data_IF_365478999895
#
_entry.id   IF_365478999895
#
_cell.length_a   1.000
_cell.length_b   1.000
_cell.length_c   1.000
_cell.angle_alpha   90.00
_cell.angle_beta   90.00
_cell.angle_gamma   90.00
#
_symmetry.space_group_name_H-M   'P 1'
#
loop_
_entity.id
_entity.type
_entity.pdbx_description
1 polymer ?
#
# COMPACT_ATOMS: atom_id res chain seq x y z
N UNK A 1 -11.55 -2.70 4.38
CA UNK A 1 -11.11 -4.03 3.50
C UNK A 1 -12.40 -4.41 2.64
N UNK A 2 -13.25 -5.21 3.05
CA UNK A 2 -14.40 -5.70 2.77
C UNK A 2 -15.44 -4.92 2.23
N UNK A 3 -15.97 -3.92 2.82
CA UNK A 3 -16.78 -2.84 1.92
C UNK A 3 -15.70 -2.42 0.97
N UNK A 4 -14.43 -1.46 1.11
CA UNK A 4 -13.68 -1.38 -0.39
C UNK A 4 -13.50 -2.56 -1.15
N UNK A 5 -13.36 -3.51 -1.39
CA UNK A 5 -13.45 -4.83 -2.12
C UNK A 5 -14.86 -4.92 -2.77
N UNK A 6 -15.76 -4.50 -2.13
CA UNK A 6 -17.40 -4.90 -2.83
C UNK A 6 -17.51 -3.70 -3.81
N UNK A 7 -17.11 -2.59 -3.07
CA UNK A 7 -17.15 -1.15 -3.74
C UNK A 7 -16.34 -1.38 -4.82
N UNK A 8 -15.59 -2.02 -5.03
CA UNK A 8 -13.86 -1.98 -6.54
C UNK A 8 -14.74 -2.63 -7.26
N UNK A 9 -15.47 -4.02 -6.99
CA UNK A 9 -16.12 -5.04 -7.75
C UNK A 9 -16.97 -4.54 -7.93
N UNK A 10 -18.14 -3.91 -7.42
CA UNK A 10 -19.66 -3.12 -7.55
C UNK A 10 -18.98 -2.61 -8.91
N UNK A 11 -18.09 -0.86 -8.85
CA UNK A 11 -17.52 -0.30 -10.20
C UNK A 11 -16.96 -0.84 -11.24
N UNK A 12 -16.26 -2.05 -11.12
CA UNK A 12 -15.60 -2.80 -12.27
C UNK A 12 -16.94 -2.98 -13.21
N UNK A 13 -17.90 -4.00 -12.66
CA UNK A 13 -19.03 -4.51 -13.18
C UNK A 13 -19.78 -3.04 -13.92
N UNK A 14 -20.18 -2.27 -13.13
CA UNK A 14 -20.42 -0.68 -13.63
C UNK A 14 -19.53 -0.16 -14.91
N UNK A 15 -18.13 -0.38 -15.08
CA UNK A 15 -17.38 0.03 -16.13
C UNK A 15 -17.53 -0.95 -17.14
N UNK A 16 -17.48 -1.79 -16.76
CA UNK A 16 -17.72 -3.43 -17.86
C UNK A 16 -18.79 -3.05 -18.66
N UNK A 17 -20.12 -2.54 -17.86
CA UNK A 17 -21.08 -2.59 -18.81
C UNK A 17 -20.91 -1.57 -19.61
N UNK A 18 -20.51 0.13 -18.68
CA UNK A 18 -20.69 1.43 -19.42
C UNK A 18 -19.80 1.53 -20.90
N UNK A 19 -18.46 0.72 -20.85
CA UNK A 19 -17.34 0.52 -21.82
C UNK A 19 -17.76 -0.07 -22.55
N UNK A 20 -18.54 -1.29 -22.33
CA UNK A 20 -19.45 -2.32 -23.36
C UNK A 20 -20.51 -1.87 -24.24
N UNK A 21 -21.51 -0.53 -23.49
CA UNK A 21 -22.77 0.05 -23.94
C UNK A 21 -22.22 1.15 -24.79
N UNK A 22 -21.07 1.91 -24.38
CA UNK A 22 -20.52 2.55 -25.21
C UNK A 22 -20.05 2.85 -26.54
N UNK A 23 -20.61 2.78 -27.39
CA UNK A 23 -20.04 2.86 -28.87
C UNK A 23 -18.40 3.46 -29.27
N UNK A 24 -18.23 3.56 -28.47
CA UNK A 24 -16.73 4.78 -28.10
C UNK A 24 -15.82 3.59 -28.32
N UNK A 25 -15.59 2.48 -28.35
CA UNK A 25 -14.45 1.68 -29.08
C UNK A 25 -15.08 1.31 -30.17
N UNK A 26 -13.94 1.29 -31.23
CA UNK A 26 -14.12 0.89 -32.71
C UNK A 26 -14.31 -1.00 -32.33
N UNK A 27 -14.92 -1.11 -33.51
CA UNK A 27 -15.37 -2.52 -33.53
C UNK A 27 -14.26 -3.54 -33.45
N UNK A 28 -13.63 -3.43 -32.14
CA UNK A 28 -12.47 -4.59 -32.54
C UNK A 28 -13.02 -6.64 -31.99
N UNK A 29 -13.46 -7.07 -33.10
CA UNK A 29 -14.06 -8.45 -32.84
C UNK A 29 -12.77 -8.79 -31.83
N UNK A 30 -12.87 -9.75 -30.83
CA UNK A 30 -12.79 -10.49 -30.08
C UNK A 30 -13.45 -10.52 -28.47
N UNK A 31 -13.47 -11.73 -27.84
CA UNK A 31 -13.93 -11.72 -26.52
C UNK A 31 -12.88 -10.99 -25.40
N UNK A 32 -13.24 -9.98 -24.59
CA UNK A 32 -12.17 -9.27 -24.22
C UNK A 32 -12.71 -9.27 -22.77
N UNK A 33 -11.58 -10.14 -21.77
CA UNK A 33 -11.57 -9.91 -20.40
C UNK A 33 -10.53 -8.63 -20.40
N UNK A 34 -11.02 -7.39 -20.55
CA UNK A 34 -10.55 -6.43 -20.23
C UNK A 34 -10.20 -5.61 -18.67
N UNK A 35 -8.80 -6.57 -18.46
CA UNK A 35 -7.68 -6.18 -17.80
C UNK A 35 -7.22 -4.62 -19.05
N UNK A 36 -7.42 -3.48 -18.24
CA UNK A 36 -6.82 -2.18 -18.94
C UNK A 36 -5.65 -2.28 -18.94
N UNK A 37 -4.85 -3.14 -19.88
CA UNK A 37 -3.89 -2.75 -21.11
C UNK A 37 -3.30 -1.66 -21.33
N UNK A 38 -2.08 -1.20 -21.23
CA UNK A 38 -1.94 0.05 -21.47
C UNK A 38 -1.79 0.45 -23.04
N UNK A 39 -1.79 -0.83 -24.00
CA UNK A 39 -1.98 -0.83 -24.81
C UNK A 39 -2.96 -0.91 -26.21
N UNK A 40 -4.00 -1.21 -25.19
CA UNK A 40 -5.10 -1.29 -26.03
C UNK A 40 -5.71 -0.12 -26.07
N UNK A 41 -6.35 0.70 -27.51
CA UNK A 41 -6.54 1.99 -27.78
C UNK A 41 -7.34 2.93 -27.13
N UNK A 42 -6.45 3.51 -25.97
CA UNK A 42 -7.70 4.56 -25.05
C UNK A 42 -8.94 5.04 -25.54
N UNK A 43 -10.07 5.01 -24.42
CA UNK A 43 -11.47 5.23 -24.84
C UNK A 43 -10.74 6.60 -25.16
N UNK A 44 -11.46 7.08 -26.56
CA UNK A 44 -11.46 8.59 -26.79
C UNK A 44 -11.93 9.79 -26.04
N UNK A 45 -13.32 9.55 -24.91
CA UNK A 45 -13.51 10.34 -23.92
C UNK A 45 -11.86 10.07 -22.62
N UNK A 46 -11.47 11.32 -22.73
CA UNK A 46 -10.76 11.65 -21.55
C UNK A 46 -11.12 11.07 -20.43
N UNK A 47 -12.43 11.90 -19.92
CA UNK A 47 -12.97 11.76 -17.98
C UNK A 47 -13.00 10.35 -17.77
N UNK A 48 -13.80 9.29 -19.12
CA UNK A 48 -13.76 7.40 -18.91
C UNK A 48 -12.18 7.31 -18.79
N UNK A 49 -11.35 7.39 -19.90
CA UNK A 49 -9.76 7.26 -19.95
C UNK A 49 -9.53 7.34 -18.15
N UNK A 50 -9.76 9.03 -17.70
CA UNK A 50 -9.52 9.30 -15.97
C UNK A 50 -10.04 8.26 -15.01
N UNK A 51 -11.60 7.86 -15.42
CA UNK A 51 -12.03 7.28 -14.17
C UNK A 51 -11.28 5.94 -14.23
N UNK A 52 -10.92 4.92 -15.48
CA UNK A 52 -10.12 3.59 -15.90
C UNK A 52 -8.89 3.67 -14.75
N UNK A 53 -8.22 5.72 -15.12
CA UNK A 53 -6.92 5.04 -14.33
C UNK A 53 -7.34 5.57 -12.53
N UNK A 54 -7.86 6.16 -12.62
CA UNK A 54 -8.24 6.00 -11.41
C UNK A 54 -8.45 5.03 -10.17
N UNK A 55 -9.60 4.15 -10.86
CA UNK A 55 -10.01 2.69 -11.02
C UNK A 55 -8.93 1.70 -10.63
N UNK A 56 -7.80 1.82 -11.54
CA UNK A 56 -6.51 0.88 -11.43
C UNK A 56 -5.78 1.72 -10.20
N UNK A 57 -5.66 2.47 -10.00
CA UNK A 57 -4.90 3.10 -8.89
C UNK A 57 -5.47 2.55 -7.23
N UNK A 58 -6.67 2.70 -7.29
CA UNK A 58 -7.66 2.21 -6.39
C UNK A 58 -7.43 0.84 -6.22
N UNK A 59 -7.54 0.29 -7.11
CA UNK A 59 -7.11 -1.64 -6.91
C UNK A 59 -5.75 -1.71 -6.93
N UNK A 60 -4.91 -0.89 -7.40
CA UNK A 60 -3.28 -1.14 -6.64
C UNK A 60 -3.08 -0.67 -5.09
N UNK A 61 -3.54 -0.04 -4.68
CA UNK A 61 -4.18 0.60 -2.89
C UNK A 61 -4.02 -0.36 -2.57
N UNK A 62 -5.57 -0.83 -2.89
CA UNK A 62 -6.24 -1.86 -2.21
C UNK A 62 -5.85 -3.30 -2.17
N UNK A 63 -4.34 -3.72 -3.49
CA UNK A 63 -3.77 -4.65 -3.11
C UNK A 63 -2.34 -4.42 -1.96
N UNK A 64 -1.80 -3.53 -2.19
CA UNK A 64 -0.62 -2.75 -1.15
C UNK A 64 -1.52 -3.20 0.03
N UNK A 65 -2.21 -2.19 0.50
CA UNK A 65 -3.02 -1.87 1.49
C UNK A 65 -3.52 -3.11 2.57
N UNK A 66 -3.87 -3.96 1.41
CA UNK A 66 -4.61 -5.10 1.95
C UNK A 66 -3.93 -6.38 2.01
N UNK A 67 -2.37 -5.70 1.19
CA UNK A 67 -1.23 -7.58 1.01
C UNK A 67 -1.63 -9.00 1.94
N UNK A 68 -1.13 -7.80 3.71
CA UNK A 68 -1.40 -9.10 4.21
C UNK A 68 -2.34 -9.42 4.93
N UNK A 69 -3.32 -8.81 4.53
CA UNK A 69 -4.80 -9.62 4.73
C UNK A 69 -5.23 -10.93 4.08
N UNK A 70 -5.02 -9.78 2.81
CA UNK A 70 -5.38 -10.99 1.41
C UNK A 70 -4.28 -12.28 1.44
N UNK A 71 -3.16 -12.22 2.36
CA UNK A 71 -2.46 -13.37 2.29
C UNK A 71 -3.12 -14.51 3.37
N UNK A 72 -3.88 -14.39 4.20
CA UNK A 72 -4.47 -15.08 4.75
C UNK A 72 -5.72 -15.73 4.45
N UNK A 73 -6.11 -15.39 3.14
CA UNK A 73 -7.22 -15.69 2.38
C UNK A 73 -7.01 -16.42 0.87
N UNK A 74 -6.07 -16.00 0.62
CA UNK A 74 -5.53 -16.03 -0.70
C UNK A 74 -4.27 -17.02 -1.28
N UNK A 75 -3.84 -18.43 -2.31
CA UNK A 75 -2.89 -18.69 -2.18
C UNK A 75 -1.68 -17.88 -2.37
N UNK A 76 -0.37 -18.76 -2.24
CA UNK A 76 0.56 -17.56 -2.93
C UNK A 76 0.85 -17.49 -4.37
N UNK A 77 0.40 -18.14 -5.02
CA UNK A 77 0.14 -18.22 -6.75
C UNK A 77 -1.04 -16.75 -6.64
N UNK A 78 -1.85 -16.83 -6.04
CA UNK A 78 -2.85 -15.82 -6.54
C UNK A 78 -2.71 -14.36 -6.13
N UNK A 79 -1.81 -14.05 -5.00
CA UNK A 79 -0.71 -13.27 -4.66
C UNK A 79 -0.10 -12.61 -5.33
N UNK A 80 0.99 -13.76 -5.97
CA UNK A 80 1.62 -13.14 -7.20
C UNK A 80 1.04 -12.86 -8.14
N UNK A 81 -0.21 -13.43 -8.58
CA UNK A 81 -0.76 -12.77 -9.77
C UNK A 81 -1.47 -11.09 -9.27
N UNK A 82 -2.24 -11.45 -7.97
CA UNK A 82 -2.36 -9.66 -7.56
C UNK A 82 -1.09 -8.61 -7.36
N UNK A 83 -0.21 -9.16 -7.19
CA UNK A 83 1.52 -7.96 -6.89
C UNK A 83 1.66 -7.86 -8.25
N UNK A 84 1.92 -8.56 -9.48
CA UNK A 84 2.08 -8.28 -10.64
C UNK A 84 0.52 -7.93 -12.04
N UNK A 85 -0.49 -7.40 -11.58
CA UNK A 85 -1.54 -6.97 -12.24
C UNK A 85 -1.13 -6.02 -12.54
N UNK A 86 -0.76 -5.56 -13.95
CA UNK A 86 -0.66 -4.57 -15.09
C UNK A 86 -1.82 -3.63 -15.00
N UNK A 87 -1.56 -2.73 -13.47
CA UNK A 87 -2.73 -1.43 -13.90
C UNK A 87 -2.06 -0.41 -14.15
N UNK A 88 -0.85 -0.40 -14.50
CA UNK A 88 -0.02 0.60 -14.55
C UNK A 88 0.77 1.45 -13.17
N UNK A 89 0.58 0.32 -12.02
CA UNK A 89 1.16 1.15 -10.59
C UNK A 89 1.59 0.04 -10.04
N UNK A 90 2.80 -0.26 -10.52
CA UNK A 90 3.47 -1.19 -9.54
C UNK A 90 4.00 -0.90 -8.27
N UNK A 91 2.98 -0.77 -7.43
CA UNK A 91 3.94 0.06 -5.81
C UNK A 91 4.85 -1.56 -5.18
N UNK A 92 3.76 -2.74 -5.21
CA UNK A 92 4.68 -4.03 -4.48
C UNK A 92 6.32 -3.93 -5.56
N UNK A 93 6.20 -4.35 -6.60
CA UNK A 93 7.07 -4.46 -7.27
C UNK A 93 8.35 -3.20 -6.95
N UNK A 94 8.39 -1.78 -7.14
CA UNK A 94 9.09 -0.95 -6.81
C UNK A 94 9.74 -1.30 -5.43
N UNK A 95 8.71 -1.43 -4.18
CA UNK A 95 9.28 -1.69 -3.31
C UNK A 95 9.96 -2.70 -2.85
N UNK A 96 10.03 -3.90 -3.11
CA UNK A 96 10.89 -4.75 -3.50
C UNK A 96 12.30 -4.90 -3.87
N UNK A 97 12.14 -4.10 -5.22
CA UNK A 97 13.38 -3.90 -6.23
C UNK A 97 14.47 -2.28 -5.39
N UNK A 98 13.34 -1.23 -4.56
CA UNK A 98 14.37 -0.72 -3.74
C UNK A 98 15.21 -1.27 -2.94
N UNK A 99 14.27 -2.16 -2.27
CA UNK A 99 14.85 -2.65 -0.74
C UNK A 99 15.80 -3.54 -1.29
N UNK A 100 15.80 -4.54 -2.07
CA UNK A 100 16.59 -5.30 -2.80
C UNK A 100 18.04 -4.93 -3.38
N UNK A 101 17.67 -3.40 -3.86
CA UNK A 101 18.51 -3.00 -4.34
C UNK A 101 19.57 -1.66 -3.53
N UNK A 102 19.02 -1.48 -2.34
CA UNK A 102 19.75 -0.35 -1.76
C UNK A 102 20.13 -1.82 -0.50
N UNK A 103 19.87 -2.95 -0.29
CA UNK A 103 20.34 -3.51 0.62
C UNK A 103 19.25 -3.21 2.14
N UNK A 104 18.42 -2.60 1.50
CA UNK A 104 17.23 -2.31 3.53
C UNK A 104 17.05 -3.17 4.06
N UNK A 105 16.79 -3.00 5.53
CA UNK A 105 16.69 -3.84 6.50
C UNK A 105 15.06 -4.27 6.35
N UNK A 106 14.07 -2.81 6.44
CA UNK A 106 13.25 -3.08 6.39
C UNK A 106 12.43 -2.07 5.78
N UNK A 107 11.34 -2.29 4.74
CA UNK A 107 10.35 -1.26 4.19
C UNK A 107 9.22 -1.57 4.78
N UNK A 108 8.56 -0.46 5.62
CA UNK A 108 7.29 -0.37 5.95
C UNK A 108 6.24 0.65 5.48
N UNK A 109 4.92 0.28 5.66
CA UNK A 109 3.82 1.45 5.52
C UNK A 109 2.92 1.16 6.70
N UNK A 110 3.26 1.68 7.92
CA UNK A 110 2.77 1.71 9.21
C UNK A 110 1.27 2.98 9.36
N UNK A 111 0.40 2.73 9.85
CA UNK A 111 -0.77 3.28 10.55
C UNK A 111 -0.58 4.28 11.77
N UNK A 112 -0.66 5.72 12.08
CA UNK A 112 -0.35 6.16 13.39
C UNK A 112 -1.85 6.33 13.98
N UNK A 113 -1.92 5.36 14.99
CA UNK A 113 -3.27 5.56 15.49
C UNK A 113 -3.02 6.24 17.11
N UNK A 114 -2.11 7.33 17.28
CA UNK A 114 -2.21 7.71 18.93
C UNK A 114 -3.26 8.59 19.11
N UNK A 115 -4.31 8.94 18.19
CA UNK A 115 -5.28 9.90 18.99
C UNK A 115 -6.58 9.13 18.45
N UNK A 116 -6.12 7.48 18.01
CA UNK A 116 -7.68 6.74 17.78
C UNK A 116 -8.07 6.06 19.21
N UNK A 117 -9.26 6.39 19.61
CA UNK A 117 -9.48 5.73 20.97
C UNK A 117 -10.46 4.62 20.72
N UNK A 118 -10.41 3.74 19.25
CA UNK A 118 -11.37 2.64 19.73
C UNK A 118 -10.01 1.54 19.79
N UNK A 119 -10.89 0.55 19.97
CA UNK A 119 -9.70 -0.95 19.79
C UNK A 119 -9.41 -1.48 18.63
N UNK A 120 -8.03 -1.75 18.71
CA UNK A 120 -7.28 -2.26 17.20
C UNK A 120 -7.50 -3.97 17.43
N UNK A 121 -8.25 -4.23 16.46
CA UNK A 121 -8.08 -5.57 16.33
C UNK A 121 -7.73 -6.43 14.75
N UNK A 122 -6.72 -5.28 14.05
CA UNK A 122 -6.19 -5.68 13.09
C UNK A 122 -7.24 -5.17 11.68
N UNK A 123 -6.37 -4.83 10.34
CA UNK A 123 -6.70 -4.96 9.10
C UNK A 123 -7.87 -5.67 8.63
N UNK A 124 -8.87 -4.58 8.27
CA UNK A 124 -10.15 -5.66 7.74
C UNK A 124 -11.00 -6.43 8.81
N UNK A 125 -10.72 -6.11 10.06
CA UNK A 125 -11.42 -6.54 11.29
C UNK A 125 -12.16 -5.23 11.98
N UNK A 126 -13.08 -4.53 11.28
CA UNK A 126 -13.66 -3.08 11.44
C UNK A 126 -15.21 -3.07 12.08
N UNK A 127 -15.80 -4.55 11.99
CA UNK A 127 -17.04 -5.08 12.43
C UNK A 127 -16.85 -6.35 13.37
N UNK A 128 -16.09 -6.52 14.45
CA UNK A 128 -16.02 -7.84 14.91
C UNK A 128 -17.02 -8.09 15.96
N UNK A 129 -17.61 -6.91 16.36
CA UNK A 129 -18.80 -7.10 17.38
C UNK A 129 -20.20 -7.73 17.07
N UNK A 130 -20.13 -7.95 15.57
CA UNK A 130 -21.20 -9.26 14.63
C UNK A 130 -20.81 -10.43 13.75
N UNK A 131 -19.57 -10.87 14.41
CA UNK A 131 -18.68 -12.32 13.95
C UNK A 131 -20.06 -13.15 13.62
N UNK A 132 -20.53 -14.11 11.95
CA UNK A 132 -20.75 -14.79 11.49
C UNK A 132 -19.53 -16.16 12.25
N UNK A 133 -18.67 -15.91 12.78
CA UNK A 133 -17.96 -17.64 13.27
C UNK A 133 -18.02 -18.08 14.78
N UNK A 134 -18.64 -19.65 14.73
CA UNK A 134 -18.55 -19.97 15.95
C UNK A 134 -16.90 -19.59 16.28
N UNK A 135 -16.26 -18.96 17.67
CA UNK A 135 -15.46 -19.16 18.50
C UNK A 135 -15.61 -17.97 18.94
N UNK A 136 -14.54 -17.97 20.13
CA UNK A 136 -14.21 -16.94 21.33
C UNK A 136 -13.69 -15.70 20.59
N UNK A 137 -14.71 -14.71 21.41
CA UNK A 137 -14.84 -13.06 20.44
C UNK A 137 -13.00 -12.86 20.36
N UNK A 138 -12.52 -12.11 19.35
CA UNK A 138 -11.34 -11.93 19.06
C UNK A 138 -10.30 -10.87 19.88
N UNK A 139 -9.56 -10.44 21.01
CA UNK A 139 -9.40 -9.62 21.55
C UNK A 139 -8.48 -8.58 21.14
N UNK A 140 -8.75 -7.05 21.53
CA UNK A 140 -7.89 -6.16 20.87
C UNK A 140 -6.57 -6.76 20.89
N UNK A 141 -5.46 -6.09 20.43
CA UNK A 141 -4.02 -5.67 19.73
C UNK A 141 -3.94 -5.03 20.85
N UNK A 142 -3.13 -5.01 21.79
CA UNK A 142 -2.62 -3.83 22.94
C UNK A 142 -1.10 -3.19 22.72
N UNK A 143 -0.49 -2.79 23.15
CA UNK A 143 0.83 -1.68 23.02
C UNK A 143 0.99 -1.13 21.72
N UNK A 144 2.29 -1.29 20.94
CA UNK A 144 2.80 -0.92 19.86
C UNK A 144 1.96 -1.22 18.42
N UNK A 145 1.33 -3.04 18.89
CA UNK A 145 0.73 -3.48 17.62
C UNK A 145 -0.91 -3.00 17.13
N UNK A 146 -1.34 -1.95 18.26
CA UNK A 146 -2.06 -1.26 18.30
C UNK A 146 -1.94 0.13 17.71
N UNK A 147 -1.22 0.89 18.31
CA UNK A 147 -0.52 2.19 18.25
C UNK A 147 0.04 2.46 16.56
N UNK A 148 0.48 1.43 16.33
CA UNK A 148 1.64 1.84 15.53
C UNK A 148 1.59 0.14 14.36
N UNK A 149 0.25 -0.18 13.92
CA UNK A 149 -0.23 -1.43 13.31
C UNK A 149 0.70 -1.38 11.78
N UNK A 150 1.39 -2.15 10.99
CA UNK A 150 1.82 -2.74 10.03
C UNK A 150 1.06 -2.77 8.79
N UNK A 151 0.66 -1.93 7.84
CA UNK A 151 -0.37 -1.78 6.61
C UNK A 151 0.64 -2.52 5.83
N UNK A 152 1.91 -2.51 5.41
CA UNK A 152 2.57 -3.39 4.22
C UNK A 152 4.04 -3.24 4.79
N UNK A 153 4.33 -4.67 4.26
CA UNK A 153 5.93 -4.43 5.01
C UNK A 153 6.72 -5.29 4.42
N UNK A 154 8.25 -5.38 3.71
CA UNK A 154 8.97 -6.04 3.55
C UNK A 154 10.51 -6.41 4.07
N UNK A 155 10.80 -7.20 4.29
CA UNK A 155 10.48 -8.78 3.82
C UNK A 155 9.40 -9.20 4.16
N UNK A 156 8.65 -9.62 2.96
CA UNK A 156 7.31 -10.16 3.73
C UNK A 156 7.07 -11.37 4.54
N UNK A 157 5.92 -11.76 5.32
CA UNK A 157 6.51 -12.55 6.83
C UNK A 157 6.68 -14.06 5.60
N UNK A 158 5.70 -13.71 4.68
CA UNK A 158 5.15 -15.13 3.51
C UNK A 158 6.34 -15.89 2.85
N UNK A 159 7.71 -14.93 2.65
CA UNK A 159 9.04 -15.16 1.89
C UNK A 159 9.66 -16.15 3.16
N UNK A 160 9.37 -16.19 4.11
CA UNK A 160 10.02 -17.01 4.94
C UNK A 160 9.45 -18.40 5.26
N UNK A 161 9.79 -19.54 4.62
CA UNK A 161 10.16 -20.68 4.99
C UNK A 161 9.97 -20.81 6.17
N UNK A 162 8.62 -21.45 6.85
CA UNK A 162 8.16 -22.13 8.66
C UNK A 162 8.19 -21.13 9.13
N UNK A 163 7.04 -21.49 10.06
CA UNK A 163 6.23 -20.83 11.05
C UNK A 163 5.82 -19.82 11.45
N UNK A 164 4.69 -19.53 11.52
CA UNK A 164 3.99 -18.47 12.50
C UNK A 164 4.22 -18.10 14.11
N UNK A 165 5.32 -18.91 14.46
CA UNK A 165 6.09 -18.44 15.75
C UNK A 165 7.64 -17.97 15.26
N UNK A 166 8.26 -17.85 14.32
CA UNK A 166 10.02 -16.98 14.02
C UNK A 166 9.80 -15.79 14.98
N UNK A 167 9.92 -15.70 16.00
CA UNK A 167 10.25 -14.63 17.15
C UNK A 167 11.32 -13.77 16.47
N UNK A 168 11.71 -13.80 15.01
CA UNK A 168 12.37 -13.11 14.08
C UNK A 168 11.90 -12.21 13.34
N UNK A 169 10.51 -11.15 13.35
CA UNK A 169 10.11 -10.32 12.47
C UNK A 169 10.53 -9.42 12.49
N UNK A 170 11.62 -9.21 11.26
CA UNK A 170 12.50 -7.81 11.17
C UNK A 170 11.60 -6.54 11.78
N UNK A 171 10.44 -6.83 11.36
CA UNK A 171 9.52 -5.60 11.55
C UNK A 171 9.50 -4.99 13.01
N UNK A 172 9.03 -6.40 13.90
CA UNK A 172 9.05 -6.36 15.13
C UNK A 172 10.40 -5.92 15.94
N UNK A 173 11.42 -6.28 15.61
CA UNK A 173 12.42 -5.45 16.26
C UNK A 173 12.15 -4.20 16.20
N UNK A 174 12.58 -3.51 14.62
CA UNK A 174 12.27 -1.91 14.57
C UNK A 174 10.92 -1.22 14.83
N UNK A 175 9.72 -1.49 15.09
CA UNK A 175 8.71 -1.31 15.22
C UNK A 175 8.90 -0.12 16.41
N UNK A 176 9.63 -0.32 17.37
CA UNK A 176 9.71 0.62 18.41
C UNK A 176 9.87 2.12 17.65
N UNK A 177 11.34 2.15 17.31
CA UNK A 177 11.91 2.83 16.46
C UNK A 177 11.53 3.90 15.99
N UNK A 178 10.45 2.74 14.71
CA UNK A 178 9.82 3.38 13.33
C UNK A 178 9.03 4.30 14.48
N UNK A 179 8.02 4.09 15.56
CA UNK A 179 6.89 4.66 16.08
C UNK A 179 7.63 5.35 16.73
N UNK A 180 8.71 5.73 17.18
CA UNK A 180 9.33 7.25 17.99
C UNK A 180 9.80 7.96 16.55
N UNK A 181 10.12 7.47 16.04
CA UNK A 181 10.86 8.53 14.74
C UNK A 181 9.53 8.98 14.23
N UNK A 182 8.38 8.40 14.09
CA UNK A 182 6.86 8.60 13.31
C UNK A 182 6.76 9.73 14.53
N UNK A 183 6.64 9.84 15.19
CA UNK A 183 6.27 10.74 16.51
C UNK A 183 7.48 11.88 16.85
N UNK A 184 8.70 11.87 16.74
CA UNK A 184 9.48 12.65 16.64
C UNK A 184 9.63 13.84 15.50
N UNK A 185 9.81 13.09 14.21
CA UNK A 185 10.11 13.70 12.78
C UNK A 185 8.68 13.74 11.85
N UNK A 186 7.84 12.55 12.08
CA UNK A 186 6.72 12.72 10.44
C UNK A 186 5.74 13.47 10.99
N UNK A 187 5.12 13.50 12.41
CA UNK A 187 4.08 13.86 12.43
C UNK A 187 3.97 15.93 12.40
N UNK A 188 4.96 16.22 12.28
CA UNK A 188 5.07 17.41 12.36
C UNK A 188 6.09 17.80 10.73
N UNK A 189 5.39 18.50 9.65
CA UNK A 189 6.01 18.64 8.33
C UNK A 189 7.33 19.18 8.34
N UNK A 190 7.78 20.11 9.50
CA UNK A 190 8.99 21.27 9.37
C UNK A 190 10.31 20.07 9.92
N UNK A 191 10.04 18.99 10.43
CA UNK A 191 11.40 18.01 10.38
C UNK A 191 11.72 17.06 9.78
N UNK A 192 13.00 16.64 10.10
CA UNK A 192 13.76 15.89 8.99
C UNK A 192 13.14 14.84 8.68
N UNK A 193 13.25 13.94 6.95
CA UNK A 193 12.75 12.87 6.78
C UNK A 193 13.72 11.67 6.67
N UNK A 194 14.86 11.86 7.80
CA UNK A 194 15.95 10.76 8.16
C UNK A 194 16.40 11.34 9.42
N UNK A 195 16.97 10.23 10.28
CA UNK A 195 16.93 9.66 11.23
C UNK A 195 18.59 9.35 10.97
N UNK A 196 19.59 8.89 11.95
CA UNK A 196 20.54 7.89 12.23
C UNK A 196 21.05 8.00 13.77
N UNK A 197 20.51 6.68 14.57
CA UNK A 197 20.97 6.67 15.37
C UNK A 197 22.14 5.55 15.70
N UNK A 198 23.39 6.62 16.33
CA UNK A 198 24.07 5.88 16.36
C UNK A 198 24.66 5.07 17.80
N UNK A 199 23.38 5.06 18.79
CA UNK A 199 23.87 4.11 19.72
C UNK A 199 23.35 2.71 19.21
N UNK A 200 22.22 2.51 18.01
CA UNK A 200 21.45 1.58 17.68
C UNK A 200 22.47 0.75 16.31
N UNK A 201 23.13 1.86 15.84
CA UNK A 201 23.42 1.92 14.41
C UNK A 201 22.70 1.80 13.51
N UNK A 202 21.60 2.16 13.09
CA UNK A 202 20.67 2.39 12.14
C UNK A 202 20.16 3.60 11.94
N UNK A 203 19.57 3.91 10.59
CA UNK A 203 19.06 4.96 10.25
C UNK A 203 17.49 4.57 9.35
N UNK A 204 17.37 5.53 8.93
CA UNK A 204 14.95 5.64 8.87
C UNK A 204 15.58 6.94 7.74
N UNK A 205 14.59 6.78 6.80
CA UNK A 205 13.95 7.52 6.24
C UNK A 205 12.63 7.66 6.29
N UNK A 206 11.62 8.35 5.76
CA UNK A 206 10.24 8.40 6.08
C UNK A 206 9.43 9.69 5.33
N UNK A 207 8.34 9.12 5.40
CA UNK A 207 7.04 10.47 4.91
C UNK A 207 6.13 10.23 4.82
N UNK A 208 5.16 10.99 5.23
CA UNK A 208 3.87 10.73 5.16
C UNK A 208 3.35 10.42 3.80
N UNK A 209 2.45 9.75 3.71
CA UNK A 209 1.67 8.63 2.50
C UNK A 209 0.63 9.31 1.99
N UNK A 210 -0.07 9.34 3.19
CA UNK A 210 -1.86 9.79 3.21
C UNK A 210 -2.08 9.74 4.48
N UNK A 211 -2.83 10.71 4.45
CA UNK A 211 -3.91 10.91 6.14
C UNK A 211 -2.85 10.40 7.42
N UNK A 212 -3.10 9.06 7.92
CA UNK A 212 -2.20 8.80 9.09
C UNK A 212 -1.16 7.46 8.98
N UNK A 213 -1.28 7.57 7.27
CA UNK A 213 -0.55 6.43 6.89
C UNK A 213 1.39 7.28 6.46
N UNK A 214 2.52 6.02 6.88
CA UNK A 214 3.47 6.65 7.05
C UNK A 214 4.23 5.53 6.37
N UNK A 215 5.15 5.90 5.21
CA UNK A 215 5.98 4.93 4.58
C UNK A 215 7.80 5.48 5.62
N UNK A 216 8.19 4.18 6.02
CA UNK A 216 9.41 4.19 6.85
C UNK A 216 10.22 3.05 5.87
N UNK A 217 11.50 3.67 6.37
CA UNK A 217 12.57 2.69 5.72
C UNK A 217 13.84 2.58 6.16
N UNK A 218 14.37 1.42 6.56
CA UNK A 218 15.08 1.23 7.93
C UNK A 218 16.29 0.64 7.07
N UNK A 219 17.58 1.07 7.28
CA UNK A 219 18.98 0.36 7.14
C UNK A 219 20.09 0.10 8.75
N UNK A 220 20.41 -0.88 8.22
CA UNK A 220 21.53 -1.22 9.16
C UNK A 220 22.77 -0.31 8.94
N UNK A 221 23.23 0.55 10.32
CA UNK A 221 24.23 0.92 10.00
C UNK A 221 23.53 2.46 8.96
N UNK A 222 24.42 2.94 9.06
CA UNK A 222 24.28 4.49 8.63
C UNK A 222 24.63 4.81 6.88
N UNK A 223 23.21 4.78 6.33
CA UNK A 223 23.40 5.73 4.98
C UNK A 223 23.24 7.34 4.78
N UNK A 224 23.74 7.58 3.80
CA UNK A 224 23.49 9.22 3.51
C UNK A 224 22.74 10.10 3.16
N UNK A 225 22.28 10.81 4.32
CA UNK A 225 20.92 11.31 4.27
C UNK A 225 20.49 12.33 2.99
N UNK A 226 21.38 12.30 2.16
CA UNK A 226 21.28 13.15 0.88
C UNK A 226 21.12 11.76 -0.19
N UNK A 227 20.92 10.24 0.21
CA UNK A 227 20.58 9.52 -0.59
C UNK A 227 19.40 9.73 -1.59
N UNK A 228 20.37 10.15 -3.24
CA UNK A 228 19.06 10.55 -4.15
C UNK A 228 18.34 9.63 -5.04
N UNK A 229 18.83 8.00 -4.19
CA UNK A 229 18.18 7.26 -4.93
C UNK A 229 16.65 6.91 -3.50
N UNK A 230 17.31 7.11 -2.77
CA UNK A 230 15.88 6.59 -1.85
C UNK A 230 14.74 7.56 -1.25
N UNK A 231 15.29 8.71 -1.12
CA UNK A 231 14.59 10.53 -1.13
C UNK A 231 13.76 10.20 -2.68
N UNK A 232 14.51 10.06 -3.90
CA UNK A 232 13.26 9.77 -5.11
C UNK A 232 12.50 8.71 -5.16
N UNK A 233 13.13 7.94 -4.47
CA UNK A 233 11.71 6.65 -4.60
C UNK A 233 10.53 6.93 -3.69
N UNK A 234 11.01 7.25 -2.24
CA UNK A 234 9.98 7.68 -0.85
C UNK A 234 8.99 8.91 -1.81
N UNK A 235 9.17 9.98 -2.72
CA UNK A 235 8.65 10.80 -3.22
C UNK A 235 7.83 10.57 -4.21
N UNK A 236 8.47 9.34 -5.08
CA UNK A 236 7.74 9.00 -5.78
C UNK A 236 6.66 8.11 -5.85
N UNK A 237 7.08 6.95 -4.97
CA UNK A 237 5.74 6.02 -4.33
C UNK A 237 4.92 7.63 -3.37
N UNK A 238 5.12 8.30 -2.35
CA UNK A 238 3.91 8.87 -1.67
C UNK A 238 3.13 9.98 -2.67
N UNK A 239 4.02 10.46 -3.42
CA UNK A 239 3.17 11.01 -4.70
C UNK A 239 2.20 10.33 -5.54
N UNK A 240 2.81 8.93 -6.23
CA UNK A 240 1.97 8.34 -6.41
C UNK A 240 0.82 7.56 -6.06
N UNK A 241 0.88 7.30 -4.36
CA UNK A 241 -0.32 6.83 -3.62
C UNK A 241 -0.84 8.04 -3.21
N UNK A 242 -0.94 9.34 -3.61
CA UNK A 242 -1.56 10.68 -3.46
C UNK A 242 -2.61 10.20 -4.61
N UNK A 243 -2.33 10.12 -5.67
CA UNK A 243 -2.67 9.98 -6.95
C UNK A 243 -1.81 11.78 -7.51
N UNK A 244 -1.61 11.84 -6.88
CA UNK A 244 -1.49 13.50 -7.34
C UNK A 244 -1.69 14.31 -9.12
N UNK A 245 -0.43 13.56 -9.75
CA UNK A 245 -0.32 13.60 -11.44
C UNK A 245 -1.74 13.70 -11.57
N UNK A 246 -2.60 12.20 -11.12
CA UNK A 246 -3.72 11.71 -12.08
C UNK A 246 -4.77 12.87 -11.62
N UNK A 247 -4.95 13.67 -10.43
CA UNK A 247 -5.89 14.83 -10.07
C UNK A 247 -5.67 16.16 -10.88
N UNK A 248 -3.74 15.97 -10.88
CA UNK A 248 -3.75 17.04 -11.72
C UNK A 248 -4.58 16.98 -13.26
N UNK A 249 -4.38 15.95 -13.87
CA UNK A 249 -4.48 15.50 -15.26
C UNK A 249 -6.48 15.93 -15.48
N UNK A 250 -7.07 15.79 -14.37
CA UNK A 250 -8.18 16.15 -14.43
C UNK A 250 -8.72 17.23 -14.38
N UNK A 251 -7.68 18.33 -13.30
CA UNK A 251 -8.26 19.50 -13.63
C UNK A 251 -7.76 20.36 -15.02
N UNK A 252 -7.04 19.79 -15.76
CA UNK A 252 -6.36 20.41 -17.15
C UNK A 252 -6.57 19.38 -18.29
N UNK A 253 -7.70 18.83 -17.72
CA UNK A 253 -8.69 18.49 -18.99
C UNK A 253 -10.01 19.03 -18.94
N UNK A 254 -10.05 20.09 -17.39
CA UNK A 254 -11.49 21.05 -17.81
C UNK A 254 -11.02 22.65 -18.38
N UNK A 255 -10.01 22.53 -19.22
CA UNK A 255 -9.08 24.24 -19.68
C UNK A 255 -9.08 23.44 -21.01
#
# INVERSE_FOLDING_TARGET
MFESLLQLKEIRERFDYWVRDSHCLNPVNKSVFYFFRSTEKLPRNRLINWLIQFYNLLMAKFSLYFTNVLANFCSVDDLKIIHTIDNGYNFISNATQIVKKTDAVCLAIVMDRENCNENFYGFGYNRLKDRFTPGPPTEPRKGLAALCPVVFRLPSPAEGHKSAQSHNDVFEKYQPHIYAFIQSNLRYPAKNKYIYDAERDHCMFGDIVEAKLYIVVVYAGRVCEKDATMLTFIQQMTTSLRGSRLFLSLKNAAK
#
